data_IF_319408818006
#
_entry.id   IF_319408818006
#
_cell.length_a   1.000
_cell.length_b   1.000
_cell.length_c   1.000
_cell.angle_alpha   90.00
_cell.angle_beta   90.00
_cell.angle_gamma   90.00
#
_symmetry.space_group_name_H-M   'P 1'
#
loop_
_entity.id
_entity.type
_entity.pdbx_description
1 polymer ?
#
# COMPACT_ATOMS: atom_id res chain seq x y z
N UNK A 1 17.95 21.57 1.08
CA UNK A 1 17.26 21.14 1.96
C UNK A 1 16.57 19.98 0.74
N UNK A 2 16.73 18.89 0.79
CA UNK A 2 16.28 17.85 -0.71
C UNK A 2 14.75 17.37 -0.25
N UNK A 3 14.07 17.76 -1.75
CA UNK A 3 12.75 17.06 -1.56
C UNK A 3 12.33 15.90 -1.63
N UNK A 4 12.27 15.64 -0.75
CA UNK A 4 12.47 13.54 -0.86
C UNK A 4 10.93 13.41 -1.53
N UNK A 5 10.89 13.09 -3.05
CA UNK A 5 9.74 13.45 -3.53
C UNK A 5 9.22 11.69 -3.39
N UNK A 6 7.55 11.48 -2.85
CA UNK A 6 7.31 9.90 -3.27
C UNK A 6 7.10 9.84 -4.34
N UNK A 7 7.57 8.43 -5.32
CA UNK A 7 7.27 8.52 -6.24
C UNK A 7 6.15 8.52 -7.29
N UNK A 8 5.49 7.35 -6.38
CA UNK A 8 3.76 7.35 -6.27
C UNK A 8 3.16 8.16 -6.48
N UNK A 9 3.41 9.38 -5.36
CA UNK A 9 2.47 10.36 -5.56
C UNK A 9 2.37 11.21 -6.92
N UNK A 10 3.69 11.50 -7.23
CA UNK A 10 3.75 12.45 -8.44
C UNK A 10 3.45 11.73 -9.49
N UNK A 11 3.58 10.18 -9.45
CA UNK A 11 3.21 9.76 -11.16
C UNK A 11 1.61 9.07 -11.25
N UNK A 12 1.18 9.24 -10.05
CA UNK A 12 -0.39 8.79 -9.96
C UNK A 12 -1.18 10.08 -8.90
N UNK A 13 -0.80 10.71 -9.32
CA UNK A 13 -1.24 12.29 -8.61
C UNK A 13 -2.00 12.10 -7.27
N UNK A 14 -1.83 11.03 -6.60
CA UNK A 14 -1.90 11.06 -5.24
C UNK A 14 -2.18 12.01 -3.98
N UNK A 15 -2.94 12.37 -3.83
CA UNK A 15 -3.73 13.36 -2.80
C UNK A 15 -3.21 13.46 -1.30
N UNK A 16 -3.64 11.95 -1.00
CA UNK A 16 -3.55 11.15 0.48
C UNK A 16 -3.11 9.70 0.19
N UNK A 17 -1.91 9.13 1.21
CA UNK A 17 -1.46 8.26 0.79
C UNK A 17 -1.83 7.57 2.69
N UNK A 18 -2.49 6.19 2.52
CA UNK A 18 -2.20 5.28 3.88
C UNK A 18 -1.47 4.23 4.21
N UNK A 19 -0.82 4.00 5.42
CA UNK A 19 -0.14 2.88 5.17
C UNK A 19 -0.49 2.22 6.33
N UNK A 20 -1.21 1.16 6.35
CA UNK A 20 -1.55 0.13 7.27
C UNK A 20 0.03 -0.61 7.77
N UNK A 21 -0.31 -0.82 9.09
CA UNK A 21 1.30 -0.99 9.99
C UNK A 21 0.46 -1.88 11.33
N UNK A 22 1.28 -3.23 11.39
CA UNK A 22 1.52 -3.39 12.93
C UNK A 22 1.94 -2.64 13.92
N UNK A 23 1.73 -2.43 14.84
CA UNK A 23 2.49 -1.44 15.82
C UNK A 23 3.16 -1.86 17.02
N UNK A 24 4.49 -1.75 16.72
CA UNK A 24 5.82 -2.19 17.21
C UNK A 24 6.47 -1.00 18.16
N UNK A 25 6.04 -0.77 19.16
CA UNK A 25 6.93 0.64 20.33
C UNK A 25 8.74 0.85 19.66
N UNK A 26 9.34 0.00 19.39
CA UNK A 26 10.83 0.05 18.89
C UNK A 26 11.16 0.48 17.40
N UNK A 27 10.05 0.46 16.66
CA UNK A 27 9.87 1.28 15.47
C UNK A 27 9.56 2.09 15.39
N UNK A 28 9.39 3.61 16.17
CA UNK A 28 9.50 4.62 16.13
C UNK A 28 9.96 5.77 15.33
N UNK A 29 11.30 5.80 15.13
CA UNK A 29 11.98 5.99 13.54
C UNK A 29 11.93 5.95 12.50
N UNK A 30 11.32 4.51 12.65
CA UNK A 30 10.59 4.14 10.87
C UNK A 30 9.01 5.00 11.11
N UNK A 31 8.42 5.27 11.80
CA UNK A 31 7.22 5.72 11.71
C UNK A 31 7.10 7.01 11.85
N UNK A 32 8.23 7.16 12.64
CA UNK A 32 8.51 8.80 11.85
C UNK A 32 8.82 9.57 10.52
N UNK A 33 9.82 8.68 9.94
CA UNK A 33 10.49 8.51 8.77
C UNK A 33 9.24 8.43 7.42
N UNK A 34 8.46 7.57 7.75
CA UNK A 34 7.05 7.40 7.13
C UNK A 34 6.61 8.51 6.92
N UNK A 35 5.82 8.83 8.19
CA UNK A 35 5.20 10.22 8.16
C UNK A 35 5.89 11.44 8.05
N UNK A 36 7.04 11.59 7.42
CA UNK A 36 7.77 12.70 7.00
C UNK A 36 7.70 12.56 5.42
N UNK A 37 7.43 11.38 5.11
CA UNK A 37 7.79 11.30 3.92
C UNK A 37 6.06 11.02 3.24
N UNK A 38 5.59 11.49 3.80
CA UNK A 38 3.76 11.86 4.03
C UNK A 38 2.60 10.91 3.89
N UNK A 39 3.14 9.74 4.76
CA UNK A 39 2.29 8.52 4.96
C UNK A 39 1.24 8.78 5.93
N UNK A 40 0.23 8.87 5.98
CA UNK A 40 -1.37 8.63 6.69
C UNK A 40 -0.73 7.33 7.78
N UNK A 41 -0.28 6.88 8.56
CA UNK A 41 -0.40 5.27 9.73
C UNK A 41 -1.05 5.71 9.96
N UNK A 42 -2.29 4.24 9.76
CA UNK A 42 -3.02 3.48 10.52
C UNK A 42 -2.45 2.23 11.16
N UNK A 43 -2.46 2.11 12.75
CA UNK A 43 -1.94 1.28 13.35
C UNK A 43 -2.64 0.34 13.62
N UNK A 44 -2.34 -0.61 13.43
CA UNK A 44 -3.38 -1.73 14.21
C UNK A 44 -2.37 -2.72 15.74
N UNK A 45 -2.76 -2.83 16.40
CA UNK A 45 -2.43 -3.65 17.95
C UNK A 45 -1.74 -4.68 17.39
N UNK A 46 -0.51 -5.29 17.91
CA UNK A 46 0.34 -6.47 16.85
C UNK A 46 -0.16 -7.57 18.37
N UNK A 47 -0.03 -8.74 18.17
CA UNK A 47 -0.35 -9.87 18.93
C UNK A 47 1.49 -10.75 18.56
N UNK A 48 1.90 -10.94 20.20
CA UNK A 48 3.30 -11.32 20.52
C UNK A 48 2.87 -12.63 20.99
N UNK A 49 3.31 -13.70 20.28
CA UNK A 49 3.17 -14.74 20.41
C UNK A 49 3.70 -15.50 21.54
N UNK A 50 3.86 -16.41 22.42
CA UNK A 50 5.07 -17.41 22.84
C UNK A 50 5.91 -17.81 22.41
N UNK A 51 6.78 -17.98 21.43
CA UNK A 51 7.52 -17.85 20.00
C UNK A 51 8.17 -16.71 19.82
N UNK A 52 8.18 -15.60 20.39
CA UNK A 52 8.44 -14.51 20.25
C UNK A 52 8.18 -13.63 18.56
N UNK A 53 7.27 -14.67 17.85
CA UNK A 53 6.41 -13.95 16.90
C UNK A 53 5.44 -12.93 17.16
N UNK A 54 5.89 -11.48 15.81
CA UNK A 54 4.77 -10.79 16.14
C UNK A 54 3.92 -11.00 14.77
N UNK A 55 2.58 -10.76 14.91
CA UNK A 55 1.43 -10.47 14.24
C UNK A 55 0.76 -9.43 13.92
N UNK A 56 0.60 -8.91 13.32
CA UNK A 56 -0.41 -7.45 12.92
C UNK A 56 -0.62 -7.64 11.41
N UNK A 57 -1.44 -8.35 11.44
CA UNK A 57 -2.30 -9.11 9.79
C UNK A 57 -3.32 -7.36 9.90
N UNK A 58 -2.81 -7.14 8.60
CA UNK A 58 -4.12 -5.55 8.27
C UNK A 58 -5.24 -5.80 7.60
N UNK A 59 -4.96 -6.48 6.79
CA UNK A 59 -6.13 -6.72 5.85
C UNK A 59 -7.11 -6.61 5.64
N UNK A 60 -8.39 -6.41 7.04
CA UNK A 60 -9.64 -6.28 7.14
C UNK A 60 -9.48 -4.69 7.61
N UNK A 61 -8.26 -3.90 7.95
CA UNK A 61 -8.39 -2.45 8.15
C UNK A 61 -8.27 -1.84 7.52
N UNK A 62 -7.33 -2.41 5.84
CA UNK A 62 -7.38 -1.88 4.73
C UNK A 62 -7.94 -2.01 4.09
N UNK A 63 -8.86 -3.24 3.97
CA UNK A 63 -10.49 -3.65 3.34
C UNK A 63 -11.45 -2.68 3.80
N UNK A 64 -11.51 -1.90 5.12
CA UNK A 64 -12.80 -1.75 5.74
C UNK A 64 -12.68 -0.04 5.35
N UNK A 65 -10.96 0.35 5.48
CA UNK A 65 -10.83 1.64 5.40
C UNK A 65 -10.93 2.25 4.01
N UNK A 66 -10.79 1.75 3.08
CA UNK A 66 -10.88 1.61 1.81
C UNK A 66 -12.46 1.95 1.03
N UNK A 67 -13.50 1.02 2.27
CA UNK A 67 -14.34 1.47 2.00
C UNK A 67 -15.22 2.87 3.21
N UNK A 68 -14.65 2.74 4.12
CA UNK A 68 -15.30 3.98 5.18
C UNK A 68 -14.88 5.54 3.95
N UNK A 69 -13.61 5.33 3.17
CA UNK A 69 -12.87 6.66 2.21
C UNK A 69 -14.19 6.55 1.10
N UNK A 70 -14.57 5.19 0.86
CA UNK A 70 -15.31 5.06 -1.01
C UNK A 70 -15.52 6.70 -1.36
N UNK A 71 -16.97 7.51 -0.83
CA UNK A 71 -17.31 9.06 -1.19
C UNK A 71 -16.04 9.81 -0.70
N UNK A 72 -14.55 9.52 -0.46
CA UNK A 72 -13.94 11.01 -0.51
C UNK A 72 -13.13 10.75 -1.15
N UNK A 73 -13.02 9.62 -2.02
CA UNK A 73 -12.14 9.36 -3.27
C UNK A 73 -12.55 9.33 -4.50
N UNK A 74 -12.10 9.93 -5.27
CA UNK A 74 -12.60 9.95 -6.93
C UNK A 74 -11.61 8.66 -7.08
N UNK A 75 -11.05 8.37 -6.90
CA UNK A 75 -9.99 7.41 -7.70
C UNK A 75 -9.21 6.91 -6.72
N UNK A 76 -8.97 5.62 -6.22
CA UNK A 76 -7.65 4.23 -5.73
C UNK A 76 -6.82 3.71 -6.05
N UNK A 77 -5.69 4.42 -5.80
CA UNK A 77 -4.29 3.17 -6.25
C UNK A 77 -4.32 2.29 -4.27
N UNK A 78 -4.27 0.90 -5.12
CA UNK A 78 -4.27 0.17 -4.19
C UNK A 78 -3.04 -0.47 -4.48
N UNK A 79 -2.28 -0.71 -3.27
CA UNK A 79 -0.80 -1.58 -3.63
C UNK A 79 -0.70 -2.59 -2.83
N UNK A 80 -0.78 -3.71 -3.20
CA UNK A 80 -0.35 -5.09 -2.92
C UNK A 80 -0.39 -5.91 -3.68
N UNK A 81 0.00 -7.33 -3.41
CA UNK A 81 0.74 -8.54 -4.24
C UNK A 81 -0.35 -9.61 -3.75
N UNK A 82 -1.39 -9.40 -2.73
CA UNK A 82 -1.97 -10.36 -2.14
C UNK A 82 -3.37 -10.81 -2.29
N UNK A 83 -3.83 -12.31 -2.89
CA UNK A 83 -4.84 -12.60 -3.86
C UNK A 83 -6.23 -12.22 -2.72
N UNK A 84 -5.87 -11.96 -1.30
CA UNK A 84 -7.23 -12.02 -0.64
C UNK A 84 -7.77 -10.46 -1.07
N UNK A 85 -7.18 -9.47 -1.43
CA UNK A 85 -7.70 -8.24 -2.26
C UNK A 85 -8.41 -8.61 -2.98
N UNK A 86 -8.52 -9.72 -3.68
CA UNK A 86 -9.14 -9.56 -5.24
C UNK A 86 -10.26 -9.07 -5.41
N UNK A 87 -11.39 -9.51 -4.05
CA UNK A 87 -12.82 -9.24 -4.51
C UNK A 87 -12.69 -7.06 -4.24
N UNK A 88 -11.61 -6.87 -3.34
CA UNK A 88 -11.54 -5.35 -3.40
C UNK A 88 -11.66 -4.88 -4.25
N UNK A 89 -10.35 -4.75 -4.93
CA UNK A 89 -9.68 -4.60 -6.15
C UNK A 89 -10.74 -4.86 -7.11
N UNK A 90 -11.31 -6.06 -7.72
CA UNK A 90 -13.08 -6.35 -8.59
C UNK A 90 -14.12 -4.90 -8.17
N UNK A 91 -14.48 -5.05 -7.30
CA UNK A 91 -15.22 -4.40 -6.98
C UNK A 91 -15.06 -2.48 -7.36
N UNK A 92 -13.98 -2.42 -6.81
CA UNK A 92 -13.54 -1.00 -7.18
C UNK A 92 -13.30 -1.02 -8.92
N UNK A 93 -12.56 -1.71 -9.49
CA UNK A 93 -12.67 -1.71 -10.45
C UNK A 93 -13.93 -1.79 -11.65
N UNK A 94 -15.37 -2.41 -10.95
CA UNK A 94 -16.75 -2.81 -11.81
C UNK A 94 -17.19 -1.09 -10.98
N UNK A 95 -17.00 -0.27 -10.27
CA UNK A 95 -17.53 1.04 -9.93
C UNK A 95 -16.69 2.16 -9.66
N UNK A 96 -15.79 1.53 -11.01
CA UNK A 96 -14.84 3.19 -11.86
C UNK A 96 -14.35 3.47 -10.61
N UNK A 97 -13.87 3.08 -9.47
CA UNK A 97 -13.16 3.58 -8.30
C UNK A 97 -11.87 3.08 -8.43
N UNK A 98 -11.26 2.21 -9.11
CA UNK A 98 -9.56 1.73 -8.70
C UNK A 98 -9.41 2.69 -10.22
N UNK A 99 -8.24 3.51 -9.76
CA UNK A 99 -6.70 3.98 -10.58
C UNK A 99 -6.02 2.53 -11.56
N UNK A 100 -5.11 2.18 -10.28
CA UNK A 100 -4.07 1.16 -10.06
C UNK A 100 -4.22 0.66 -9.32
N UNK A 101 -3.52 -0.87 -9.82
CA UNK A 101 -2.91 -1.88 -8.68
C UNK A 101 -1.39 -1.90 -9.02
N UNK A 102 -0.55 -1.65 -7.88
CA UNK A 102 0.55 -1.30 -7.72
C UNK A 102 0.58 -2.81 -7.07
N UNK A 103 1.64 -3.91 -7.61
CA UNK A 103 2.16 -4.93 -7.30
C UNK A 103 3.65 -5.24 -7.20
N UNK A 104 4.01 -4.67 -5.66
CA UNK A 104 5.56 -4.55 -5.23
C UNK A 104 6.60 -5.30 -6.32
N UNK A 105 6.35 -6.51 -6.14
CA UNK A 105 7.17 -7.61 -7.04
C UNK A 105 5.89 -8.87 -8.28
N UNK A 106 6.22 -8.61 -9.14
CA UNK A 106 5.90 -9.87 -9.86
C UNK A 106 5.79 -11.27 -9.55
N UNK A 107 7.28 -11.48 -8.72
CA UNK A 107 6.90 -12.81 -8.23
C UNK A 107 6.04 -12.85 -6.83
N UNK A 108 5.81 -12.40 -6.19
CA UNK A 108 4.95 -12.32 -5.25
C UNK A 108 3.01 -12.14 -5.62
N UNK A 109 3.22 -11.54 -6.99
CA UNK A 109 1.60 -11.59 -7.29
C UNK A 109 0.83 -12.91 -7.82
N UNK A 110 -0.52 -12.73 -6.56
CA UNK A 110 -1.21 -13.87 -6.25
C UNK A 110 -1.96 -13.36 -8.18
N UNK A 111 -1.48 -15.19 -8.10
CA UNK A 111 -2.70 -15.28 -9.41
C UNK A 111 -4.47 -14.65 -9.51
N UNK A 112 -4.37 -14.52 -9.12
CA UNK A 112 -6.29 -14.37 -8.98
C UNK A 112 -5.91 -12.59 -9.67
N UNK A 113 -4.98 -11.76 -8.80
CA UNK A 113 -4.99 -10.39 -9.37
C UNK A 113 -4.42 -10.17 -10.52
N UNK A 114 -3.19 -10.86 -10.99
CA UNK A 114 -2.88 -10.82 -12.12
C UNK A 114 -3.65 -11.02 -13.34
N UNK A 115 -5.14 -11.81 -13.49
CA UNK A 115 -5.99 -11.95 -14.38
C UNK A 115 -7.02 -10.52 -14.63
N UNK A 116 -6.54 -9.57 -13.44
CA UNK A 116 -7.40 -8.13 -13.39
C UNK A 116 -6.77 -7.35 -14.10
N UNK A 117 -6.12 -7.64 -14.97
CA UNK A 117 -5.58 -6.80 -16.33
C UNK A 117 -6.47 -6.11 -16.99
N UNK A 118 -6.59 -5.05 -17.33
CA UNK A 118 -5.01 -4.19 -17.25
C UNK A 118 -4.36 -2.97 -16.39
N UNK A 119 -5.12 -3.05 -15.44
CA UNK A 119 -4.75 -1.64 -14.14
C UNK A 119 -3.77 -1.95 -13.61
N UNK A 120 -2.34 -3.02 -13.56
CA UNK A 120 -1.88 -3.55 -12.86
C UNK A 120 -0.54 -2.78 -12.91
N UNK A 121 -0.02 -2.68 -12.35
CA UNK A 121 1.45 -1.70 -12.55
C UNK A 121 2.48 -2.70 -11.49
N UNK A 122 3.46 -3.60 -12.18
CA UNK A 122 4.45 -4.13 -11.50
C UNK A 122 5.73 -3.05 -11.24
N UNK A 123 6.00 -2.46 -9.74
CA UNK A 123 6.92 -1.56 -8.83
C UNK A 123 8.19 -2.24 -9.47
N UNK A 124 8.29 -3.87 -9.43
CA UNK A 124 10.05 -4.11 -9.36
C UNK A 124 10.75 -3.54 -10.56
N UNK A 125 9.67 -3.62 -11.78
CA UNK A 125 10.16 -2.85 -12.83
C UNK A 125 10.60 -0.90 -12.84
N UNK A 126 10.12 -0.42 -11.81
CA UNK A 126 10.66 0.95 -11.74
C UNK A 126 11.57 0.59 -10.29
N UNK A 127 12.14 -0.26 -10.10
CA UNK A 127 13.27 0.06 -9.08
C UNK A 127 14.18 0.69 -9.35
N UNK A 128 15.08 0.43 -10.99
CA UNK A 128 16.09 1.19 -11.44
C UNK A 128 15.47 2.54 -11.58
N UNK A 129 14.59 3.08 -11.46
CA UNK A 129 14.06 4.48 -11.96
C UNK A 129 13.35 5.21 -10.26
N UNK A 130 13.39 4.03 -9.44
CA UNK A 130 12.90 4.61 -7.83
C UNK A 130 13.81 4.53 -6.91
N UNK A 131 14.82 4.32 -7.10
CA UNK A 131 16.18 3.71 -5.94
C UNK A 131 16.65 5.03 -6.03
N UNK A 132 17.20 5.30 -5.09
CA UNK A 132 17.53 5.67 -4.11
C UNK A 132 19.01 6.24 -4.23
N UNK A 133 19.53 6.92 -5.33
CA UNK A 133 20.82 6.78 -5.47
C UNK A 133 21.63 7.92 -4.56
N UNK A 134 21.55 7.10 -3.62
CA UNK A 134 23.35 7.73 -2.76
C UNK A 134 24.05 8.58 -3.57
N UNK A 135 24.32 10.09 -3.66
CA UNK A 135 25.39 11.33 -3.90
C UNK A 135 25.87 11.34 -2.22
#
# INVERSE_FOLDING_TARGET
MSKRSFPVKDKFSVTKAFLFIGFVESNQNLYDSLKSDGFILIFKPTLRFKNGKVKGNVDTELVLHAMIEYENYNKTVIVTGDGDFSCLVKYLMEKDKLWRLLVPSRKSCSSLLAKLQPKIVYVDNLKDKLEYKHK
#
